data_IF_538726095232
#
_entry.id   IF_538726095232
#
_cell.length_a   1.000
_cell.length_b   1.000
_cell.length_c   1.000
_cell.angle_alpha   90.00
_cell.angle_beta   90.00
_cell.angle_gamma   90.00
#
_symmetry.space_group_name_H-M   'P 1'
#
loop_
_entity.id
_entity.type
_entity.pdbx_description
1 polymer ?
#
# COMPACT_ATOMS: atom_id res chain seq x y z
N UNK A 1 -10.67 54.66 -51.79
CA UNK A 1 -10.79 53.22 -51.81
C UNK A 1 -9.20 53.34 -52.12
N UNK A 2 -7.85 52.86 -50.93
CA UNK A 2 -7.95 51.78 -49.99
C UNK A 2 -7.20 52.10 -48.88
N UNK A 3 -7.60 51.98 -47.99
CA UNK A 3 -7.38 51.31 -46.92
C UNK A 3 -5.45 50.33 -46.67
N UNK A 4 -4.97 50.51 -45.79
CA UNK A 4 -3.81 50.03 -45.28
C UNK A 4 -3.79 50.07 -43.84
N UNK A 5 -4.35 48.74 -43.67
CA UNK A 5 -3.98 48.78 -42.13
C UNK A 5 -2.33 48.37 -41.86
N UNK A 6 -1.67 48.57 -40.36
CA UNK A 6 -0.94 47.56 -39.84
C UNK A 6 -0.83 47.54 -38.26
N UNK A 7 -1.21 46.88 -37.49
CA UNK A 7 -1.15 46.67 -36.55
C UNK A 7 0.12 46.75 -35.90
N UNK A 8 0.32 46.85 -34.92
CA UNK A 8 1.81 46.39 -34.41
C UNK A 8 1.52 45.87 -32.28
N UNK A 9 1.39 45.10 -31.88
CA UNK A 9 1.09 45.07 -30.59
C UNK A 9 2.07 45.00 -29.79
N UNK A 10 2.20 45.89 -28.16
CA UNK A 10 3.24 45.34 -27.48
C UNK A 10 2.79 44.93 -26.08
N UNK A 11 2.99 44.25 -25.84
CA UNK A 11 2.76 43.07 -24.98
C UNK A 11 3.10 43.22 -23.27
N UNK A 12 2.25 42.99 -22.43
CA UNK A 12 2.78 42.13 -21.39
C UNK A 12 3.25 43.21 -19.88
N UNK A 13 2.29 43.60 -19.53
CA UNK A 13 2.22 43.82 -17.83
C UNK A 13 1.07 43.36 -17.43
N UNK A 14 0.87 42.34 -16.76
CA UNK A 14 0.27 41.42 -15.90
C UNK A 14 1.12 40.96 -14.91
N UNK A 15 1.23 41.62 -13.43
CA UNK A 15 1.74 41.07 -12.61
C UNK A 15 0.94 40.23 -11.90
N UNK A 16 1.27 38.97 -11.35
CA UNK A 16 1.41 38.64 -9.75
C UNK A 16 0.10 38.78 -9.37
N UNK A 17 -0.91 37.05 -9.38
CA UNK A 17 -1.37 36.77 -8.20
C UNK A 17 -1.67 35.13 -8.29
N UNK A 18 -0.99 34.35 -8.17
CA UNK A 18 -1.31 33.12 -8.02
C UNK A 18 -0.31 32.51 -6.79
N UNK A 19 -0.05 33.12 -6.18
CA UNK A 19 0.38 32.32 -4.50
C UNK A 19 -0.64 31.80 -3.56
N UNK A 20 -1.34 31.31 -3.36
CA UNK A 20 -2.32 30.87 -2.16
C UNK A 20 -2.70 29.62 -2.56
N UNK A 21 -2.33 28.30 -2.12
CA UNK A 21 -2.66 26.77 -1.91
C UNK A 21 -1.20 26.18 -2.35
N UNK A 22 -0.44 26.77 -1.36
CA UNK A 22 0.39 25.30 -0.92
C UNK A 22 -0.53 24.54 -0.36
N UNK A 23 -0.45 23.02 -0.31
CA UNK A 23 -1.22 22.30 0.71
C UNK A 23 -0.08 22.21 1.52
N UNK A 24 -0.15 22.07 3.02
CA UNK A 24 -0.06 22.27 4.37
C UNK A 24 0.97 21.29 4.08
N UNK A 25 2.54 21.69 4.84
CA UNK A 25 3.73 20.70 5.16
C UNK A 25 2.77 19.46 6.16
N UNK A 26 2.48 18.68 5.33
CA UNK A 26 2.67 17.12 5.46
C UNK A 26 4.02 16.58 4.93
N UNK A 27 4.59 16.36 5.83
CA UNK A 27 6.14 16.01 4.83
C UNK A 27 5.84 15.10 3.79
N UNK A 28 6.36 15.48 2.52
CA UNK A 28 6.09 14.50 1.54
C UNK A 28 7.48 12.87 2.27
N UNK A 29 6.69 11.66 2.75
CA UNK A 29 7.53 10.52 3.63
C UNK A 29 8.08 10.30 1.98
N UNK A 30 9.34 10.57 1.82
CA UNK A 30 9.89 9.70 0.50
C UNK A 30 8.88 8.37 0.95
N UNK A 31 8.23 7.51 0.17
CA UNK A 31 7.60 6.38 0.29
C UNK A 31 8.95 5.34 0.08
N UNK A 32 9.91 5.16 1.12
CA UNK A 32 10.52 4.01 1.68
C UNK A 32 10.51 2.65 1.41
N UNK A 33 10.08 2.02 0.40
CA UNK A 33 9.58 0.61 0.37
C UNK A 33 10.68 -0.31 1.45
N UNK A 34 11.51 0.19 1.85
CA UNK A 34 12.62 -1.08 2.71
C UNK A 34 12.52 0.19 4.28
N UNK A 35 11.60 0.97 4.33
CA UNK A 35 11.12 2.17 5.77
C UNK A 35 10.65 0.95 6.44
N UNK A 36 9.83 0.47 7.61
CA UNK A 36 9.33 0.23 8.20
C UNK A 36 7.73 0.67 8.68
N UNK A 37 6.63 0.41 7.97
CA UNK A 37 5.52 1.04 7.88
C UNK A 37 4.33 -0.12 8.34
N UNK A 38 2.91 0.60 8.48
CA UNK A 38 2.19 -0.48 8.90
C UNK A 38 1.16 -0.39 7.89
N UNK A 39 0.00 -1.14 8.14
CA UNK A 39 -0.29 -1.46 6.74
C UNK A 39 -1.90 -1.14 7.28
N UNK A 40 -2.70 -0.05 6.49
CA UNK A 40 -3.71 -0.09 6.64
C UNK A 40 -5.18 0.25 5.88
N UNK A 41 -6.38 -0.39 5.69
CA UNK A 41 -7.16 -0.30 5.28
C UNK A 41 -7.63 1.03 5.51
N UNK A 42 -7.84 2.16 4.64
CA UNK A 42 -8.63 3.28 5.22
C UNK A 42 -9.89 3.54 4.81
N UNK A 43 -10.44 2.47 4.50
CA UNK A 43 -11.91 2.27 4.68
C UNK A 43 -12.50 2.24 5.75
N UNK A 44 -11.76 1.25 6.64
CA UNK A 44 -12.45 0.61 8.18
C UNK A 44 -11.53 1.62 9.18
N UNK A 45 -10.61 2.26 8.64
CA UNK A 45 -9.36 2.33 9.86
C UNK A 45 -8.69 1.30 10.53
N UNK A 46 -8.45 -0.01 9.88
CA UNK A 46 -8.09 -1.39 10.62
C UNK A 46 -6.83 -1.48 9.87
N UNK A 47 -6.16 -1.91 10.99
CA UNK A 47 -4.67 -2.57 10.07
C UNK A 47 -4.34 -4.04 10.20
N UNK A 48 -3.68 -4.51 9.35
CA UNK A 48 -3.01 -5.63 8.67
C UNK A 48 -2.62 -6.51 10.00
N UNK A 49 -2.67 -7.53 10.25
CA UNK A 49 -2.99 -8.27 11.20
C UNK A 49 -3.14 -9.93 10.66
N UNK A 50 -1.27 -10.85 10.85
CA UNK A 50 -1.93 -11.74 10.71
C UNK A 50 -2.42 -12.81 11.74
N UNK A 51 -3.10 -14.08 11.22
CA UNK A 51 -3.88 -14.67 12.02
C UNK A 51 -3.39 -15.34 12.92
N UNK A 52 -3.56 -15.25 14.56
CA UNK A 52 -2.98 -15.43 15.34
C UNK A 52 -3.11 -17.23 16.00
N UNK A 53 -1.79 -18.01 16.47
CA UNK A 53 -0.67 -17.92 16.10
C UNK A 53 -0.36 -18.00 14.78
N UNK A 54 0.64 -17.18 14.43
CA UNK A 54 1.64 -18.03 12.88
C UNK A 54 2.22 -18.64 13.33
N UNK A 55 2.43 -19.76 12.67
CA UNK A 55 3.23 -20.75 12.79
C UNK A 55 4.55 -21.14 11.31
N UNK A 56 5.26 -21.70 11.46
CA UNK A 56 6.47 -21.73 10.40
C UNK A 56 5.12 -21.81 9.42
N UNK A 57 4.21 -22.99 9.39
CA UNK A 57 3.38 -23.64 8.03
C UNK A 57 2.64 -22.31 7.73
N UNK A 58 2.37 -21.08 8.41
CA UNK A 58 2.01 -20.18 8.02
C UNK A 58 0.27 -19.81 8.68
N UNK A 59 0.09 -18.79 8.19
CA UNK A 59 -1.21 -17.92 8.58
C UNK A 59 -1.83 -16.94 7.58
N UNK A 60 -3.22 -16.96 7.81
CA UNK A 60 -3.32 -16.11 6.59
C UNK A 60 -3.45 -14.15 7.15
N UNK A 61 -3.97 -13.47 6.49
CA UNK A 61 -3.70 -11.93 7.05
C UNK A 61 -5.07 -11.39 6.49
N UNK A 62 -5.09 -10.60 7.95
CA UNK A 62 -6.17 -10.14 8.75
C UNK A 62 -6.43 -8.59 8.55
N UNK A 63 -7.57 -7.56 7.78
CA UNK A 63 -7.24 -5.98 8.59
C UNK A 63 -8.65 -6.18 9.59
N UNK A 64 -8.12 -6.57 10.75
CA UNK A 64 -9.36 -6.73 11.52
C UNK A 64 -8.78 -5.63 13.34
N UNK A 65 -7.67 -4.60 13.43
CA UNK A 65 -7.15 -4.22 14.51
C UNK A 65 -7.22 -2.60 14.34
N UNK A 66 -7.77 -2.07 15.39
CA UNK A 66 -7.70 -0.23 14.98
C UNK A 66 -6.68 0.17 16.33
N UNK A 67 -5.50 -0.56 16.45
CA UNK A 67 -4.66 -0.09 17.35
C UNK A 67 -3.20 0.21 16.42
N UNK A 68 -2.80 1.47 16.15
CA UNK A 68 -1.44 1.90 15.22
C UNK A 68 0.20 1.08 16.23
N UNK A 69 -0.41 0.43 17.13
CA UNK A 69 1.18 -0.01 18.00
C UNK A 69 1.54 -1.25 17.43
N UNK A 70 0.53 -1.82 16.60
CA UNK A 70 0.81 -3.39 16.01
C UNK A 70 1.92 -4.11 14.74
N UNK A 71 1.12 -5.12 14.28
CA UNK A 71 2.42 -5.51 13.23
C UNK A 71 3.25 -4.39 12.89
N UNK A 72 4.27 -4.24 12.27
CA UNK A 72 4.69 -3.93 10.97
C UNK A 72 5.33 -4.20 10.12
N UNK A 73 5.45 -3.82 8.84
CA UNK A 73 5.67 -4.52 7.88
C UNK A 73 7.06 -3.57 6.91
N UNK A 74 7.69 -4.62 6.04
CA UNK A 74 8.62 -3.80 5.07
C UNK A 74 8.60 -4.63 4.00
N UNK A 75 9.04 -3.88 2.94
CA UNK A 75 9.65 -4.67 1.48
C UNK A 75 10.93 -5.42 1.91
N UNK A 76 11.26 -6.62 2.09
CA UNK A 76 12.70 -7.34 1.66
C UNK A 76 13.60 -6.95 0.81
N UNK A 77 14.94 -5.92 1.26
CA UNK A 77 15.95 -5.59 0.47
C UNK A 77 16.49 -6.20 -0.81
N UNK A 78 16.34 -5.47 -1.73
CA UNK A 78 16.54 -5.85 -3.24
C UNK A 78 15.42 -7.01 -3.65
N UNK A 79 14.43 -7.26 -2.81
CA UNK A 79 13.27 -7.83 -3.50
C UNK A 79 12.30 -6.93 -3.24
N UNK A 80 10.58 -7.47 -3.88
CA UNK A 80 9.49 -7.39 -3.97
C UNK A 80 8.30 -8.11 -2.56
N UNK A 81 9.31 -8.69 -2.03
CA UNK A 81 8.57 -9.53 -0.99
C UNK A 81 8.25 -8.87 -0.12
N UNK A 82 7.41 -8.66 0.55
CA UNK A 82 6.63 -7.71 1.97
C UNK A 82 6.61 -8.95 2.90
N UNK A 83 7.15 -8.30 4.30
CA UNK A 83 7.94 -9.36 5.12
C UNK A 83 6.94 -8.44 6.52
N UNK A 84 6.98 -9.35 7.43
CA UNK A 84 6.68 -8.81 9.30
C UNK A 84 7.61 -8.41 9.87
N UNK A 85 8.03 -7.28 9.52
CA UNK A 85 9.42 -6.54 10.17
C UNK A 85 9.80 -6.03 11.95
N UNK A 86 8.02 -6.11 12.61
CA UNK A 86 8.27 -5.87 13.50
C UNK A 86 6.64 -6.53 13.92
N UNK A 87 6.72 -7.02 15.62
CA UNK A 87 5.52 -7.71 15.98
C UNK A 87 5.42 -6.85 17.36
N UNK A 88 4.53 -6.90 17.91
CA UNK A 88 3.63 -6.15 19.35
C UNK A 88 4.20 -6.81 20.63
N UNK A 89 4.46 -6.55 21.10
CA UNK A 89 4.89 -7.40 22.45
C UNK A 89 3.99 -8.21 23.11
N UNK A 90 4.59 -9.28 23.39
CA UNK A 90 3.72 -10.35 23.86
C UNK A 90 3.31 -11.43 22.57
N UNK A 91 3.25 -10.97 21.41
CA UNK A 91 3.33 -11.97 20.26
C UNK A 91 3.99 -13.07 20.08
N UNK A 92 2.83 -13.84 19.78
CA UNK A 92 3.35 -15.46 19.54
C UNK A 92 3.74 -15.93 18.01
N UNK A 93 3.38 -15.14 16.94
CA UNK A 93 3.82 -14.65 15.59
C UNK A 93 5.39 -14.26 15.53
N UNK A 94 6.38 -14.85 14.86
CA UNK A 94 7.42 -14.52 14.39
C UNK A 94 7.71 -13.34 13.37
N UNK A 95 8.46 -12.74 13.40
CA UNK A 95 9.40 -11.66 12.51
C UNK A 95 9.74 -12.41 11.25
N UNK A 96 9.82 -12.22 9.99
CA UNK A 96 10.47 -12.42 8.86
C UNK A 96 9.56 -13.28 8.29
N UNK A 97 8.45 -13.75 8.81
CA UNK A 97 7.47 -14.41 7.96
C UNK A 97 7.09 -13.41 6.38
N UNK A 98 7.25 -14.22 5.16
CA UNK A 98 6.92 -13.30 4.28
C UNK A 98 5.48 -13.15 3.40
N UNK A 99 4.57 -12.34 3.08
CA UNK A 99 3.84 -12.69 2.20
C UNK A 99 3.48 -13.69 1.11
N UNK A 100 2.96 -14.30 0.72
CA UNK A 100 2.95 -15.15 -0.31
C UNK A 100 1.10 -15.22 -0.99
N UNK A 101 0.44 -15.76 -1.74
CA UNK A 101 -0.65 -16.03 -1.92
C UNK A 101 -0.78 -18.02 -1.75
N UNK A 102 -2.23 -18.05 -1.15
CA UNK A 102 -1.99 -19.40 -1.07
C UNK A 102 -2.65 -20.44 -2.25
N UNK A 103 -1.81 -20.90 -3.11
CA UNK A 103 -2.61 -21.61 -3.89
C UNK A 103 -3.01 -22.60 -3.86
N UNK A 104 -3.80 -23.14 -2.97
CA UNK A 104 -4.63 -24.70 -2.72
C UNK A 104 -6.30 -24.00 -2.63
N UNK A 105 -6.57 -23.04 -2.78
CA UNK A 105 -7.92 -22.63 -2.85
C UNK A 105 -8.32 -21.65 -4.04
N UNK A 106 -9.77 -21.62 -4.21
CA UNK A 106 -10.13 -21.09 -5.77
C UNK A 106 -10.06 -19.41 -5.77
N UNK A 107 -9.51 -18.71 -4.50
CA UNK A 107 -9.29 -17.78 -3.79
C UNK A 107 -7.76 -17.34 -3.43
N UNK A 108 -7.18 -16.01 -4.24
CA UNK A 108 -5.83 -15.76 -3.74
C UNK A 108 -5.88 -15.21 -2.58
N UNK A 109 -6.47 -15.75 -1.44
CA UNK A 109 -5.96 -15.20 0.20
C UNK A 109 -4.21 -15.26 0.38
N UNK A 110 -3.97 -14.14 0.98
CA UNK A 110 -2.70 -13.94 1.50
C UNK A 110 -2.04 -14.61 2.68
N UNK A 111 -1.17 -15.22 2.41
CA UNK A 111 -0.93 -15.82 3.57
C UNK A 111 0.33 -15.43 4.08
N UNK A 112 1.18 -15.56 5.19
CA UNK A 112 2.30 -14.99 5.71
C UNK A 112 2.86 -16.43 5.99
N UNK A 113 3.92 -16.56 5.91
CA UNK A 113 4.70 -18.38 5.97
C UNK A 113 6.65 -18.15 5.62
N UNK A 114 7.33 -18.56 6.35
CA UNK A 114 8.67 -18.97 6.61
C UNK A 114 9.29 -19.17 4.99
N UNK A 115 8.42 -19.50 3.93
CA UNK A 115 9.01 -19.95 2.82
C UNK A 115 9.19 -18.33 1.81
N UNK A 116 10.32 -18.20 0.95
CA UNK A 116 9.95 -17.72 0.38
C UNK A 116 9.25 -16.91 -0.94
N UNK A 117 9.20 -16.17 -1.39
CA UNK A 117 7.69 -16.00 -1.58
C UNK A 117 8.07 -16.21 -3.48
N UNK A 118 7.15 -16.86 -4.19
CA UNK A 118 7.24 -16.72 -5.58
C UNK A 118 5.99 -16.46 -6.49
N UNK A 119 4.99 -15.80 -5.38
CA UNK A 119 3.72 -15.73 -6.59
C UNK A 119 3.11 -14.47 -6.05
N UNK A 120 4.18 -13.67 -5.25
CA UNK A 120 3.77 -12.05 -4.71
C UNK A 120 5.03 -11.43 -4.83
N UNK A 121 4.22 -10.31 -5.82
CA UNK A 121 5.32 -9.21 -5.72
C UNK A 121 4.52 -7.78 -5.58
N UNK A 122 5.26 -7.32 -3.91
CA UNK A 122 4.46 -5.93 -3.38
C UNK A 122 5.60 -4.83 -3.37
N UNK A 123 4.99 -3.86 -3.69
CA UNK A 123 5.64 -2.07 -3.78
C UNK A 123 4.69 -1.36 -2.94
N UNK A 124 5.84 -0.28 -2.23
CA UNK A 124 5.04 0.69 -1.75
C UNK A 124 5.54 2.10 -2.84
N UNK A 125 4.82 2.94 -2.87
CA UNK A 125 3.98 3.91 -4.46
C UNK A 125 3.98 5.07 -3.35
N UNK A 126 4.27 6.04 -3.80
CA UNK A 126 3.48 7.41 -3.66
C UNK A 126 1.72 7.01 -4.26
N UNK A 127 1.35 7.73 -3.28
CA UNK A 127 -0.51 8.10 -3.62
C UNK A 127 -0.81 8.72 -4.92
N UNK A 128 -1.63 8.21 -6.06
CA UNK A 128 -1.14 8.62 -7.33
C UNK A 128 -1.97 10.16 -7.14
N UNK A 129 -3.11 10.54 -5.90
CA UNK A 129 -3.81 11.60 -6.07
C UNK A 129 -2.88 12.95 -5.50
N UNK A 130 -1.27 12.83 -4.79
CA UNK A 130 -0.60 13.41 -4.23
C UNK A 130 -0.72 14.17 -3.01
N UNK A 131 -1.83 13.34 -2.52
CA UNK A 131 -1.98 13.58 -0.60
C UNK A 131 -0.76 13.38 0.13
N UNK A 132 0.54 13.08 -0.20
CA UNK A 132 1.68 12.58 0.43
C UNK A 132 1.59 11.37 1.14
N UNK A 133 0.34 10.54 0.89
CA UNK A 133 0.45 9.46 1.37
C UNK A 133 1.21 8.05 0.41
N UNK A 134 1.41 6.56 1.20
CA UNK A 134 1.94 6.22 0.15
C UNK A 134 1.11 4.73 0.13
N UNK A 135 1.10 4.25 -1.42
CA UNK A 135 0.30 3.05 -1.23
C UNK A 135 0.95 2.03 -1.22
N UNK A 136 0.24 0.75 -0.63
CA UNK A 136 0.98 -0.79 -0.72
C UNK A 136 0.00 -1.42 -2.30
N UNK A 137 0.69 -1.41 -3.45
CA UNK A 137 0.67 -2.14 -4.56
C UNK A 137 1.14 -3.86 -4.57
N UNK A 138 0.15 -4.52 -5.06
CA UNK A 138 0.75 -5.75 -4.68
C UNK A 138 0.00 -6.83 -6.04
N UNK A 139 0.54 -7.47 -6.63
CA UNK A 139 0.50 -8.17 -7.80
C UNK A 139 1.17 -9.76 -7.97
N UNK A 140 0.09 -10.49 -8.31
CA UNK A 140 0.91 -12.16 -7.81
C UNK A 140 -0.08 -13.13 -8.65
N UNK A 141 0.56 -14.07 -8.77
CA UNK A 141 -0.18 -15.37 -9.64
C UNK A 141 -0.62 -16.35 -9.08
N UNK A 142 -1.56 -16.94 -9.44
CA UNK A 142 -2.47 -18.38 -8.86
C UNK A 142 -3.13 -18.93 -10.02
N UNK A 143 -2.57 -19.94 -10.21
CA UNK A 143 -3.56 -21.06 -10.87
C UNK A 143 -2.91 -20.93 -12.61
N UNK A 144 -1.93 -20.28 -12.52
CA UNK A 144 -1.46 -19.91 -13.90
C UNK A 144 -2.26 -18.37 -14.82
N UNK A 145 -3.19 -18.15 -13.45
CA UNK A 145 -3.46 -16.43 -13.94
C UNK A 145 -2.85 -15.47 -13.02
N UNK A 146 -2.16 -13.93 -13.85
CA UNK A 146 -2.01 -12.73 -13.16
C UNK A 146 -2.72 -12.09 -12.45
N UNK A 147 -3.17 -12.06 -11.01
CA UNK A 147 -3.70 -11.06 -10.60
C UNK A 147 -3.27 -9.63 -9.88
N UNK A 148 -4.02 -8.22 -10.50
CA UNK A 148 -3.54 -7.20 -9.69
C UNK A 148 -4.76 -6.50 -8.78
N UNK A 149 -4.39 -5.60 -8.33
CA UNK A 149 -5.67 -5.07 -6.84
C UNK A 149 -5.45 -5.85 -5.97
N UNK A 150 -6.07 -5.42 -4.80
CA UNK A 150 -6.50 -6.04 -3.56
C UNK A 150 -7.54 -5.84 -3.04
N UNK A 151 -7.91 -6.90 -2.76
CA UNK A 151 -9.32 -6.59 -2.04
C UNK A 151 -10.03 -7.20 -0.64
N UNK A 152 -10.69 -6.79 0.44
CA UNK A 152 -11.04 -7.18 1.45
C UNK A 152 -12.12 -8.08 1.68
N UNK A 153 -12.71 -9.12 2.55
CA UNK A 153 -13.68 -9.88 2.40
C UNK A 153 -14.10 -8.91 3.46
N UNK A 154 -15.56 -8.41 3.80
CA UNK A 154 -16.50 -7.42 4.21
C UNK A 154 -16.99 -8.18 5.52
N UNK A 155 -16.90 -9.29 5.73
CA UNK A 155 -17.61 -9.90 6.98
C UNK A 155 -16.45 -10.25 7.69
N UNK A 156 -15.36 -10.68 7.24
CA UNK A 156 -14.32 -10.82 8.40
C UNK A 156 -12.93 -10.68 8.54
N UNK A 157 -12.55 -9.57 7.39
CA UNK A 157 -11.64 -8.84 6.86
C UNK A 157 -10.41 -9.63 6.27
N UNK A 158 -10.66 -10.48 5.80
CA UNK A 158 -9.41 -11.73 5.36
C UNK A 158 -8.85 -10.93 4.06
N UNK A 159 -7.76 -10.47 3.85
CA UNK A 159 -6.88 -9.83 3.00
C UNK A 159 -6.83 -10.63 1.48
N UNK A 160 -7.63 -10.49 0.23
CA UNK A 160 -7.13 -11.35 -1.19
C UNK A 160 -6.62 -10.16 -2.44
N UNK A 161 -6.11 -11.31 -3.22
CA UNK A 161 -5.56 -10.03 -4.35
C UNK A 161 -6.79 -10.42 -5.98
N UNK A 162 -6.86 -9.63 -6.44
CA UNK A 162 -7.69 -9.69 -7.35
C UNK A 162 -8.91 -10.38 -7.83
N UNK A 163 -9.75 -10.03 -6.06
CA UNK A 163 -11.30 -10.70 -6.45
C UNK A 163 -12.05 -9.64 -6.30
N UNK A 164 -13.41 -10.10 -6.63
CA UNK A 164 -14.81 -8.84 -6.43
C UNK A 164 -14.98 -8.83 -4.67
N UNK A 165 -14.40 -8.82 -4.14
CA UNK A 165 -14.41 -8.25 -2.71
C UNK A 165 -14.34 -6.96 -2.66
N UNK A 166 -14.77 -6.50 -1.26
CA UNK A 166 -14.41 -4.78 -1.40
C UNK A 166 -13.16 -4.66 -1.87
N UNK A 167 -13.07 -3.64 -2.99
CA UNK A 167 -12.15 -3.11 -3.66
C UNK A 167 -11.19 -2.07 -2.31
N UNK A 168 -10.25 -2.40 -2.51
CA UNK A 168 -9.50 -1.44 -1.72
C UNK A 168 -8.35 -0.64 -2.17
N UNK A 169 -7.39 0.21 -1.55
CA UNK A 169 -6.43 0.67 -1.41
C UNK A 169 -6.02 0.92 -0.15
N UNK A 170 -4.90 0.01 -0.54
CA UNK A 170 -4.61 -0.12 0.81
C UNK A 170 -2.97 0.87 1.38
N UNK A 171 -3.06 1.75 2.25
CA UNK A 171 -2.13 1.93 3.12
C UNK A 171 -0.58 1.77 3.38
N UNK A 172 0.16 2.33 3.09
CA UNK A 172 1.43 2.43 3.77
C UNK A 172 1.76 3.41 5.00
N UNK A 173 1.61 3.40 5.95
CA UNK A 173 1.80 4.20 7.12
C UNK A 173 3.43 3.81 8.07
N UNK A 174 4.37 4.83 7.19
CA UNK A 174 5.34 5.20 8.33
C UNK A 174 5.24 5.95 9.82
N UNK A 175 6.01 5.18 10.67
CA UNK A 175 5.45 6.40 11.94
C UNK A 175 6.34 7.13 11.69
N UNK A 176 6.31 8.36 12.53
CA UNK A 176 6.84 9.55 12.61
C UNK A 176 7.98 9.10 13.41
N UNK A 177 9.13 9.92 12.92
CA UNK A 177 10.13 9.21 13.75
C UNK A 177 10.55 10.84 14.45
#
# INVERSE_FOLDING_TARGET
MPTCMLRTLTALYACLALASSLPSSGSAGTCDPHGIFRLEDPSTGKYLTPGSPCTDAGCYAFYSVNSSTGFEYTIARGTTHLEIAKVPHGSKTPTGLYADVDKKVEVTAFVFSSTIPANLNCTVKPDPSGDGTCDLKCSGSAMGYTYKGQSVDTDNGQWFLGREYGEIVIKAVFPLT
#
